data_IF_636138045684
#
_entry.id   IF_636138045684
#
_cell.length_a   1.000
_cell.length_b   1.000
_cell.length_c   1.000
_cell.angle_alpha   90.00
_cell.angle_beta   90.00
_cell.angle_gamma   90.00
#
_symmetry.space_group_name_H-M   'P 1'
#
loop_
_entity.id
_entity.type
_entity.pdbx_description
1 polymer ?
#
# COMPACT_ATOMS: atom_id res chain seq x y z
N UNK A 1 -43.23 38.53 68.70
CA UNK A 1 -42.43 38.66 67.66
C UNK A 1 -41.90 37.94 67.02
N UNK A 2 -42.39 37.28 65.71
CA UNK A 2 -42.22 36.27 65.31
C UNK A 2 -40.62 36.54 64.27
N UNK A 3 -40.21 35.58 64.43
CA UNK A 3 -38.71 35.13 63.55
C UNK A 3 -39.16 34.53 62.53
N UNK A 4 -39.18 34.74 61.06
CA UNK A 4 -39.27 34.19 60.20
C UNK A 4 -38.09 33.23 59.55
N UNK A 5 -38.09 32.31 59.72
CA UNK A 5 -36.49 31.43 59.01
C UNK A 5 -36.93 31.37 57.47
N UNK A 6 -36.24 31.56 56.68
CA UNK A 6 -36.12 31.43 55.27
C UNK A 6 -35.19 30.36 55.17
N UNK A 7 -35.32 29.32 55.10
CA UNK A 7 -35.08 28.17 54.23
C UNK A 7 -34.51 28.39 53.23
N UNK A 8 -33.24 28.47 52.44
CA UNK A 8 -33.09 28.51 51.02
C UNK A 8 -32.74 27.63 50.24
N UNK A 9 -33.45 26.90 49.76
CA UNK A 9 -33.35 24.82 49.16
C UNK A 9 -32.19 25.51 47.73
N UNK A 10 -31.16 25.27 47.96
CA UNK A 10 -29.98 24.91 46.82
C UNK A 10 -29.98 23.89 45.72
N UNK A 11 -31.09 24.39 45.14
CA UNK A 11 -31.02 22.97 43.84
C UNK A 11 -29.64 22.85 43.44
N UNK A 12 -28.92 22.13 43.82
CA UNK A 12 -28.09 21.07 42.94
C UNK A 12 -28.50 20.44 41.62
N UNK A 13 -28.36 21.29 40.54
CA UNK A 13 -28.65 20.51 39.10
C UNK A 13 -27.12 19.38 38.84
N UNK A 14 -27.83 18.42 38.39
CA UNK A 14 -26.88 17.33 38.40
C UNK A 14 -25.95 17.93 37.22
N UNK A 15 -24.77 17.85 37.48
CA UNK A 15 -24.16 17.85 35.76
C UNK A 15 -24.28 16.18 35.15
N UNK A 16 -24.82 16.77 33.72
CA UNK A 16 -25.46 15.77 32.99
C UNK A 16 -24.05 15.39 32.49
N UNK A 17 -23.25 14.14 32.57
CA UNK A 17 -22.08 13.78 32.10
C UNK A 17 -22.95 13.52 30.79
N UNK A 18 -22.50 14.24 30.07
CA UNK A 18 -22.64 13.04 28.49
C UNK A 18 -21.57 13.08 28.36
N UNK A 19 -21.59 11.72 28.40
CA UNK A 19 -20.58 10.49 27.87
C UNK A 19 -20.67 10.44 26.13
N UNK A 20 -19.70 11.28 25.64
CA UNK A 20 -19.13 11.56 24.50
C UNK A 20 -19.46 10.19 23.87
N UNK A 21 -20.24 9.64 22.92
CA UNK A 21 -20.27 8.21 21.95
C UNK A 21 -18.78 8.04 21.83
N UNK A 22 -18.70 7.01 21.78
CA UNK A 22 -17.18 6.27 21.22
C UNK A 22 -17.74 5.74 20.00
N UNK A 23 -16.88 6.24 18.64
CA UNK A 23 -17.03 6.04 16.96
C UNK A 23 -16.08 4.90 16.61
N UNK A 24 -16.46 3.67 16.51
CA UNK A 24 -15.41 2.69 16.23
C UNK A 24 -15.84 2.59 14.90
N UNK A 25 -14.54 2.46 14.12
CA UNK A 25 -14.55 2.87 12.70
C UNK A 25 -13.92 1.40 11.92
N UNK A 26 -14.73 0.99 11.18
CA UNK A 26 -14.26 -0.78 10.82
C UNK A 26 -13.03 -0.51 10.01
N UNK A 27 -11.89 -0.75 10.19
CA UNK A 27 -10.71 -0.95 9.22
C UNK A 27 -10.36 -2.22 8.09
N UNK A 28 -10.30 -2.52 7.18
CA UNK A 28 -10.27 -3.53 6.59
C UNK A 28 -9.48 -3.65 5.42
N UNK A 29 -8.69 -5.13 5.23
CA UNK A 29 -7.64 -5.01 4.40
C UNK A 29 -6.92 -6.93 4.54
N UNK A 30 -5.97 -7.39 3.31
CA UNK A 30 -6.19 -8.51 2.86
C UNK A 30 -4.76 -9.01 3.19
N UNK A 31 -3.79 -8.71 4.25
CA UNK A 31 -2.97 -9.13 5.02
C UNK A 31 -2.95 -9.95 5.98
N UNK A 32 -2.36 -10.70 6.56
CA UNK A 32 -2.59 -11.34 7.57
C UNK A 32 -2.21 -10.55 8.85
N UNK A 33 -2.67 -10.52 10.18
CA UNK A 33 -2.44 -9.79 11.65
C UNK A 33 -0.47 -9.63 11.71
N UNK A 34 0.11 -10.47 11.20
CA UNK A 34 1.76 -10.40 11.53
C UNK A 34 2.46 -9.58 10.46
N UNK A 35 1.62 -9.16 9.80
CA UNK A 35 2.48 -8.24 8.16
C UNK A 35 2.95 -6.51 8.73
N UNK A 36 3.15 -6.16 8.27
CA UNK A 36 4.14 -4.91 8.79
C UNK A 36 3.15 -3.79 8.40
N UNK A 37 1.80 -3.80 7.19
CA UNK A 37 1.36 -3.08 7.15
C UNK A 37 -0.23 -3.06 7.98
N UNK A 38 -0.62 -4.00 8.95
CA UNK A 38 -0.92 -4.29 9.96
C UNK A 38 -0.31 -4.03 11.64
N UNK A 39 0.72 -4.44 11.89
CA UNK A 39 1.32 -4.07 12.59
C UNK A 39 2.05 -3.16 13.20
N UNK A 40 2.48 -2.48 12.11
CA UNK A 40 3.97 -1.70 11.65
C UNK A 40 3.41 -0.62 11.55
N UNK A 41 2.02 -0.41 11.11
CA UNK A 41 1.17 0.93 10.32
C UNK A 41 -0.62 1.12 10.86
N UNK A 42 -1.25 0.10 10.64
CA UNK A 42 -2.82 0.63 11.01
C UNK A 42 -2.71 0.20 12.14
N UNK A 43 -2.12 -0.47 12.83
CA UNK A 43 -2.25 -0.30 14.74
C UNK A 43 -2.00 0.81 15.14
N UNK A 44 -0.31 1.26 14.68
CA UNK A 44 -0.21 2.54 15.50
C UNK A 44 -1.12 3.54 15.12
N UNK A 45 -1.03 3.66 13.93
CA UNK A 45 -2.35 4.54 13.35
C UNK A 45 -3.45 4.47 14.23
N UNK A 46 -4.04 3.46 14.40
CA UNK A 46 -5.51 3.81 15.12
C UNK A 46 -5.57 4.10 16.40
N UNK A 47 -4.44 3.78 17.19
CA UNK A 47 -4.07 3.91 18.86
C UNK A 47 -3.44 5.21 18.58
N UNK A 48 -2.86 6.04 17.56
CA UNK A 48 -2.79 7.37 17.40
C UNK A 48 -4.12 8.19 17.31
N UNK A 49 -4.76 7.87 16.90
CA UNK A 49 -6.05 8.28 16.54
C UNK A 49 -7.08 8.14 17.58
N UNK A 50 -7.04 7.53 18.39
CA UNK A 50 -7.78 7.05 19.61
C UNK A 50 -7.43 7.90 20.68
N UNK A 51 -6.02 8.29 20.86
CA UNK A 51 -4.74 8.70 21.86
C UNK A 51 -5.30 10.53 21.84
N UNK A 52 -5.48 10.63 20.39
CA UNK A 52 -5.74 12.71 19.78
C UNK A 52 -7.29 12.74 19.91
N UNK A 53 -7.84 11.93 19.57
CA UNK A 53 -9.34 11.96 19.79
C UNK A 53 -10.07 11.70 21.37
N UNK A 54 -9.03 11.71 22.64
CA UNK A 54 -9.57 10.89 23.69
C UNK A 54 -10.42 10.21 23.96
N UNK A 55 -10.03 9.00 23.02
CA UNK A 55 -10.77 7.72 22.88
C UNK A 55 -11.91 7.81 22.18
N UNK A 56 -12.49 9.38 21.43
CA UNK A 56 -13.87 9.35 20.96
C UNK A 56 -13.64 8.11 19.74
N UNK A 57 -12.26 8.60 19.62
CA UNK A 57 -12.88 7.33 18.13
C UNK A 57 -11.68 6.14 18.59
N UNK A 58 -12.45 4.79 17.86
CA UNK A 58 -11.50 3.81 18.42
C UNK A 58 -11.36 2.61 16.54
N UNK A 59 -10.41 2.05 16.51
CA UNK A 59 -10.77 1.00 15.14
C UNK A 59 -11.02 -0.59 15.31
N UNK A 60 -11.80 -0.77 14.74
CA UNK A 60 -11.85 -2.34 14.55
C UNK A 60 -11.06 -2.72 13.02
N UNK A 61 -9.79 -3.46 13.41
CA UNK A 61 -9.49 -3.95 12.37
C UNK A 61 -9.57 -5.30 11.67
N UNK A 62 -10.25 -5.82 10.71
CA UNK A 62 -10.61 -6.89 10.20
C UNK A 62 -9.41 -6.98 8.94
N UNK A 63 -8.26 -8.05 8.86
CA UNK A 63 -6.87 -8.27 8.53
C UNK A 63 -7.91 -9.41 7.54
N UNK A 64 -6.85 -10.40 6.61
CA UNK A 64 -7.53 -11.58 5.31
C UNK A 64 -8.35 -11.30 5.44
N UNK A 65 -9.29 -9.93 4.81
CA UNK A 65 -10.13 -10.24 4.13
C UNK A 65 -11.28 -10.59 4.36
N UNK A 66 -11.33 -10.45 6.31
CA UNK A 66 -12.42 -10.66 7.44
C UNK A 66 -13.50 -10.66 7.32
N UNK A 67 -13.85 -9.50 6.19
CA UNK A 67 -15.46 -8.67 6.05
C UNK A 67 -15.97 -9.22 4.59
N UNK A 68 -14.72 -10.42 4.36
CA UNK A 68 -15.44 -11.19 2.91
C UNK A 68 -15.08 -10.13 2.03
N UNK A 69 -15.49 -11.09 0.82
CA UNK A 69 -14.93 -10.40 -0.73
C UNK A 69 -13.52 -10.93 -0.71
N UNK A 70 -12.98 -10.00 -2.01
CA UNK A 70 -11.46 -10.10 -2.45
C UNK A 70 -10.86 -8.91 -2.33
N UNK A 71 -8.97 -9.06 -2.71
CA UNK A 71 -8.45 -7.54 -2.10
C UNK A 71 -9.03 -6.61 -3.28
N UNK A 72 -9.31 -6.83 -4.56
CA UNK A 72 -9.78 -6.31 -5.77
C UNK A 72 -11.02 -5.13 -5.35
N UNK A 73 -11.55 -6.08 -4.45
CA UNK A 73 -12.85 -5.24 -4.01
C UNK A 73 -13.02 -4.07 -2.81
N UNK A 74 -11.78 -4.32 -2.25
CA UNK A 74 -11.11 -3.52 -0.89
C UNK A 74 -12.24 -2.01 -1.65
N UNK A 75 -11.46 -1.36 -2.02
CA UNK A 75 -11.99 -0.09 -2.88
C UNK A 75 -13.75 0.53 -2.78
N UNK A 76 -13.89 -0.29 -3.70
CA UNK A 76 -15.41 -0.48 -3.58
C UNK A 76 -16.18 -0.70 -2.26
N UNK A 77 -15.60 -1.69 -1.60
CA UNK A 77 -16.16 -1.55 0.07
C UNK A 77 -15.98 -0.10 0.89
N UNK A 78 -14.38 0.59 0.54
CA UNK A 78 -15.15 1.42 1.46
C UNK A 78 -15.81 2.55 0.80
N UNK A 79 -16.36 2.89 -0.38
CA UNK A 79 -16.86 3.38 -1.43
C UNK A 79 -18.42 3.66 -1.23
N UNK A 80 -18.50 1.93 -0.77
CA UNK A 80 -20.08 1.71 -0.79
C UNK A 80 -20.48 1.61 0.52
N UNK A 81 -19.54 2.13 1.63
CA UNK A 81 -19.91 1.82 3.11
C UNK A 81 -19.90 1.07 3.64
N UNK A 82 -19.25 -0.88 3.32
CA UNK A 82 -19.31 -2.03 3.65
C UNK A 82 -17.89 -1.68 4.55
N UNK A 83 -16.98 -0.79 4.44
CA UNK A 83 -15.93 -0.42 5.76
C UNK A 83 -15.61 0.62 5.39
N UNK A 84 -15.20 1.15 6.27
CA UNK A 84 -15.21 2.46 7.26
C UNK A 84 -13.91 3.25 6.74
N UNK A 85 -12.75 2.56 6.71
CA UNK A 85 -11.46 2.82 6.38
C UNK A 85 -11.08 1.64 5.52
N UNK A 86 -10.33 1.42 4.57
CA UNK A 86 -9.65 0.31 3.62
C UNK A 86 -8.16 0.71 3.49
N UNK A 87 -7.29 -0.24 3.31
CA UNK A 87 -5.81 -0.34 2.80
C UNK A 87 -5.86 -1.49 1.82
N UNK A 88 -5.61 -0.75 0.85
CA UNK A 88 -5.55 -1.68 -0.78
C UNK A 88 -4.55 -1.66 -1.90
N UNK A 89 -4.11 -2.17 -2.21
CA UNK A 89 -3.62 -1.99 -3.87
C UNK A 89 -4.77 -1.01 -5.27
N UNK A 90 -4.68 0.14 -5.26
CA UNK A 90 -5.74 0.43 -6.30
C UNK A 90 -5.12 -0.09 -8.01
N UNK A 91 -4.23 -0.66 -7.95
CA UNK A 91 -3.94 -0.99 -9.24
C UNK A 91 -4.58 -2.28 -9.42
N UNK A 92 -4.77 -2.93 -8.68
CA UNK A 92 -5.67 -4.36 -8.35
C UNK A 92 -7.00 -4.86 -9.45
N UNK A 93 -7.63 -3.06 -9.33
CA UNK A 93 -8.51 -2.85 -10.53
C UNK A 93 -8.34 -2.77 -11.60
N UNK A 94 -7.65 -3.43 -12.73
CA UNK A 94 -6.60 -2.98 -14.30
C UNK A 94 -7.18 -1.84 -14.94
N UNK A 95 -6.29 -0.94 -14.96
CA UNK A 95 -6.84 0.33 -15.94
C UNK A 95 -8.07 1.56 -14.96
N UNK A 96 -8.11 1.04 -13.67
CA UNK A 96 -9.72 1.79 -13.09
C UNK A 96 -8.66 3.53 -12.54
N UNK A 97 -6.85 3.20 -12.15
CA UNK A 97 -6.92 4.04 -11.79
C UNK A 97 -4.85 4.32 -12.81
N UNK A 98 -5.04 4.74 -13.46
CA UNK A 98 -4.45 5.07 -14.58
C UNK A 98 -3.62 5.92 -14.64
N UNK A 99 -3.49 7.08 -13.89
CA UNK A 99 -2.42 8.09 -13.37
C UNK A 99 -1.49 7.96 -12.12
N UNK A 100 -2.07 7.05 -11.05
CA UNK A 100 -1.47 6.75 -10.39
C UNK A 100 -0.45 5.09 -10.72
N UNK A 101 -1.11 4.80 -11.67
CA UNK A 101 -0.30 3.96 -12.23
C UNK A 101 1.73 4.06 -12.88
N UNK A 102 1.26 5.43 -12.85
CA UNK A 102 3.21 6.41 -13.37
C UNK A 102 3.81 5.80 -11.65
N UNK A 103 3.71 5.51 -10.55
CA UNK A 103 4.61 5.37 -9.03
C UNK A 103 5.01 3.59 -9.54
N UNK A 104 4.36 2.70 -10.39
CA UNK A 104 4.29 1.19 -10.53
C UNK A 104 5.30 0.89 -11.96
N UNK A 105 5.83 1.96 -12.63
CA UNK A 105 6.56 1.82 -13.48
C UNK A 105 7.83 1.24 -13.49
N UNK A 106 8.38 0.49 -14.18
CA UNK A 106 9.37 0.11 -13.94
C UNK A 106 10.93 0.99 -13.65
N UNK A 107 11.70 0.36 -12.48
CA UNK A 107 13.04 1.18 -11.81
C UNK A 107 12.58 2.53 -11.60
N UNK A 108 11.26 3.39 -11.12
CA UNK A 108 10.85 4.19 -10.59
C UNK A 108 10.93 5.27 -9.43
N UNK A 109 10.79 4.07 -8.78
CA UNK A 109 10.98 4.22 -7.21
C UNK A 109 12.86 4.23 -6.27
N UNK A 110 13.23 4.74 -5.79
CA UNK A 110 14.83 4.51 -4.82
C UNK A 110 14.56 4.99 -3.60
N UNK A 111 13.97 5.72 -3.15
CA UNK A 111 13.28 6.11 -1.83
C UNK A 111 12.00 6.43 -1.83
N UNK A 112 11.46 4.62 -0.75
CA UNK A 112 10.08 4.99 -0.83
C UNK A 112 9.45 5.75 0.41
N UNK A 113 10.30 6.20 1.33
CA UNK A 113 9.57 7.82 2.13
C UNK A 113 9.15 8.23 1.54
N UNK A 114 10.65 9.09 0.92
CA UNK A 114 9.91 10.03 -0.48
C UNK A 114 9.27 10.02 -1.46
N UNK A 115 9.24 8.91 -2.09
CA UNK A 115 8.21 8.40 -2.99
C UNK A 115 6.48 8.59 -2.25
N UNK A 116 6.78 8.15 -1.21
CA UNK A 116 5.32 8.11 -0.66
C UNK A 116 4.74 9.60 -0.24
N UNK A 117 5.51 10.26 0.21
CA UNK A 117 5.14 11.58 0.10
C UNK A 117 5.34 12.76 -0.89
N UNK A 118 5.80 11.83 -2.04
CA UNK A 118 5.27 12.63 -3.56
C UNK A 118 4.30 11.95 -4.26
N UNK A 119 3.85 10.58 -3.89
CA UNK A 119 3.28 9.96 -4.42
C UNK A 119 1.61 11.12 -3.44
N UNK A 120 1.71 10.94 -2.58
CA UNK A 120 0.67 12.31 -2.37
C UNK A 120 0.06 13.33 -2.67
N UNK A 121 1.07 14.41 -3.11
CA UNK A 121 0.98 15.39 -3.66
C UNK A 121 0.88 14.86 -5.52
N UNK A 122 1.69 14.16 -5.72
CA UNK A 122 0.89 13.92 -7.73
C UNK A 122 -0.20 13.21 -6.93
N UNK A 123 -0.64 12.40 -6.51
CA UNK A 123 -2.16 11.72 -6.38
C UNK A 123 -3.85 12.73 -5.88
N UNK A 124 -2.87 13.68 -5.30
CA UNK A 124 -4.17 14.89 -5.09
C UNK A 124 -4.07 16.04 -6.30
N UNK A 125 -3.13 16.40 -6.83
CA UNK A 125 -2.97 16.85 -7.89
C UNK A 125 -3.36 16.35 -8.70
N UNK A 126 -2.98 15.34 -9.52
CA UNK A 126 -3.36 15.20 -11.34
C UNK A 126 -3.93 13.71 -11.02
N UNK A 127 -4.42 12.80 -10.10
CA UNK A 127 -5.23 11.72 -10.00
C UNK A 127 -6.49 12.07 -8.95
N UNK A 128 -6.91 12.81 -8.23
CA UNK A 128 -8.14 13.39 -7.33
C UNK A 128 -9.33 12.55 -7.77
N UNK A 129 -9.55 12.18 -9.18
CA UNK A 129 -10.51 12.05 -9.52
C UNK A 129 -10.82 10.56 -10.06
N UNK A 130 -9.87 9.66 -9.15
CA UNK A 130 -9.29 8.42 -9.70
C UNK A 130 -10.20 7.65 -8.30
N UNK A 131 -9.76 8.64 -7.56
CA UNK A 131 -10.26 8.24 -5.80
C UNK A 131 -11.74 8.96 -5.01
N UNK A 132 -13.02 9.46 -6.48
CA UNK A 132 -14.39 9.98 -6.00
C UNK A 132 -14.66 8.51 -4.94
N UNK A 133 -15.32 9.38 -4.09
CA UNK A 133 -16.14 8.61 -3.49
C UNK A 133 -15.56 7.77 -2.04
N UNK A 134 -14.48 8.13 -2.13
CA UNK A 134 -13.44 8.03 -0.68
C UNK A 134 -12.75 9.21 -0.05
N UNK A 135 -12.42 9.91 1.22
CA UNK A 135 -11.17 10.64 1.73
C UNK A 135 -10.02 9.72 1.37
N UNK A 136 -9.40 10.03 1.16
CA UNK A 136 -7.95 9.78 1.32
C UNK A 136 -7.43 9.86 2.32
N UNK A 137 -6.51 9.44 2.98
CA UNK A 137 -5.88 9.59 4.43
C UNK A 137 -4.41 9.31 4.01
N UNK A 138 -3.48 8.65 3.49
CA UNK A 138 -2.70 9.13 3.03
C UNK A 138 -2.52 7.47 1.67
N UNK A 139 -1.19 7.58 0.86
CA UNK A 139 -0.71 6.86 -0.27
C UNK A 139 0.75 6.55 0.17
N UNK A 140 0.60 5.22 0.29
CA UNK A 140 2.27 5.34 0.29
C UNK A 140 3.16 3.67 -0.65
N UNK A 141 4.16 3.53 -0.62
CA UNK A 141 5.09 2.74 -1.38
C UNK A 141 5.92 1.59 -0.41
N UNK A 142 6.39 0.92 -0.85
CA UNK A 142 6.61 -0.44 -0.28
C UNK A 142 8.47 -0.09 -0.70
N UNK A 143 9.07 -0.89 0.25
CA UNK A 143 10.81 -0.91 -0.28
C UNK A 143 11.05 -1.57 -1.48
N UNK A 144 10.42 -1.48 -2.66
CA UNK A 144 10.48 -1.58 -4.04
C UNK A 144 10.11 -3.31 -4.13
N UNK A 145 10.14 -3.96 -4.72
CA UNK A 145 9.78 -5.53 -5.51
C UNK A 145 11.09 -6.07 -6.49
N UNK A 146 11.29 -7.02 -5.55
CA UNK A 146 12.40 -7.81 -6.04
C UNK A 146 11.68 -9.48 -6.76
N UNK A 147 12.40 -9.86 -7.45
CA UNK A 147 12.33 -11.11 -7.95
C UNK A 147 12.41 -12.56 -7.13
N UNK A 148 11.54 -12.96 -6.40
CA UNK A 148 11.80 -14.52 -6.03
C UNK A 148 11.19 -15.45 -6.70
N UNK A 149 12.62 -16.80 -6.99
CA UNK A 149 11.71 -18.22 -7.79
C UNK A 149 12.43 -19.12 -6.45
N UNK A 150 11.25 -20.18 -7.40
CA UNK A 150 11.41 -21.96 -6.41
C UNK A 150 12.62 -22.46 -6.79
N UNK A 151 12.76 -22.25 -8.17
CA UNK A 151 13.62 -23.67 -8.25
C UNK A 151 14.77 -23.13 -9.21
N UNK A 152 15.10 -22.00 -9.69
CA UNK A 152 16.15 -21.44 -10.58
C UNK A 152 16.62 -19.75 -10.59
N UNK A 153 17.72 -19.41 -9.65
CA UNK A 153 18.17 -18.24 -9.74
C UNK A 153 17.73 -17.61 -11.16
N UNK A 154 17.71 -16.66 -10.67
CA UNK A 154 17.46 -15.16 -11.78
C UNK A 154 18.66 -14.35 -12.01
N UNK A 155 19.63 -14.50 -12.48
CA UNK A 155 21.22 -13.75 -13.13
C UNK A 155 20.95 -12.72 -14.39
N UNK A 156 20.41 -13.33 -14.92
CA UNK A 156 19.83 -12.11 -16.88
C UNK A 156 19.02 -12.37 -17.13
N UNK A 157 18.65 -11.86 -18.40
CA UNK A 157 17.88 -11.62 -18.86
C UNK A 157 16.89 -12.69 -19.62
N UNK A 158 18.13 -13.68 -19.90
CA UNK A 158 18.24 -14.93 -20.56
C UNK A 158 17.96 -16.02 -19.71
N UNK A 159 17.65 -15.73 -18.25
CA UNK A 159 16.93 -16.83 -17.16
C UNK A 159 15.52 -16.90 -17.30
N UNK A 160 14.64 -15.20 -17.67
CA UNK A 160 13.54 -15.07 -17.30
C UNK A 160 12.68 -16.37 -18.36
N UNK A 161 13.30 -16.42 -19.81
CA UNK A 161 12.62 -17.49 -20.84
C UNK A 161 12.32 -18.78 -20.05
N UNK A 162 10.84 -18.66 -19.94
CA UNK A 162 10.36 -20.16 -19.50
C UNK A 162 9.68 -20.03 -18.75
N UNK A 163 9.72 -18.68 -18.44
CA UNK A 163 8.70 -19.02 -16.08
C UNK A 163 7.88 -18.04 -16.25
N UNK A 164 7.15 -18.66 -15.62
CA UNK A 164 5.77 -18.60 -15.58
C UNK A 164 6.09 -17.09 -14.11
N UNK A 165 5.79 -15.73 -13.86
CA UNK A 165 6.23 -14.59 -12.92
C UNK A 165 4.92 -14.09 -12.54
N UNK A 166 4.82 -14.18 -11.29
CA UNK A 166 3.13 -13.64 -10.73
C UNK A 166 3.93 -11.97 -10.88
N UNK A 167 2.79 -11.20 -11.28
CA UNK A 167 2.84 -9.80 -10.87
C UNK A 167 1.71 -9.17 -10.58
N UNK A 168 1.94 -7.97 -9.97
CA UNK A 168 0.76 -7.68 -8.79
C UNK A 168 -0.19 -6.91 -9.63
N UNK A 169 0.58 -6.39 -10.85
CA UNK A 169 -0.80 -5.24 -11.34
C UNK A 169 -0.41 -4.99 -12.68
N UNK A 170 -1.11 -4.35 -13.75
CA UNK A 170 -0.92 -4.38 -15.00
C UNK A 170 0.66 -4.11 -15.57
N UNK A 171 1.31 -2.99 -14.97
CA UNK A 171 2.53 -2.20 -15.15
C UNK A 171 3.51 -3.50 -15.03
N UNK A 172 3.61 -4.50 -14.04
CA UNK A 172 4.41 -5.13 -13.48
C UNK A 172 3.97 -6.28 -14.25
N UNK A 173 3.10 -6.62 -15.26
CA UNK A 173 3.13 -7.45 -16.26
C UNK A 173 3.34 -7.26 -17.00
N UNK A 174 3.31 -6.25 -17.79
CA UNK A 174 3.97 -6.13 -18.89
C UNK A 174 5.26 -5.73 -18.81
N UNK A 175 6.29 -5.12 -17.30
CA UNK A 175 7.09 -5.19 -17.14
C UNK A 175 7.99 -6.94 -17.53
N UNK A 176 7.32 -8.03 -16.59
CA UNK A 176 7.44 -9.34 -16.44
C UNK A 176 7.69 -9.77 -18.11
N UNK A 177 6.61 -9.76 -18.77
CA UNK A 177 6.76 -9.82 -20.36
C UNK A 177 7.37 -8.89 -21.13
N UNK A 178 7.84 -7.73 -20.70
CA UNK A 178 9.43 -7.72 -21.50
C UNK A 178 10.29 -8.12 -20.88
N UNK A 179 10.85 -8.55 -19.79
CA UNK A 179 11.64 -9.12 -19.00
C UNK A 179 11.95 -10.36 -19.75
N UNK A 180 11.09 -11.29 -20.66
CA UNK A 180 11.03 -12.75 -21.19
C UNK A 180 10.01 -13.45 -20.73
N UNK A 181 9.79 -13.47 -19.23
CA UNK A 181 8.97 -14.35 -18.63
C UNK A 181 7.39 -14.32 -19.25
N UNK A 182 6.66 -15.53 -18.63
CA UNK A 182 4.78 -15.33 -18.96
C UNK A 182 4.55 -14.88 -17.23
N UNK A 183 4.06 -13.31 -17.57
CA UNK A 183 3.26 -13.06 -16.36
C UNK A 183 2.10 -13.79 -16.05
N UNK A 184 2.07 -13.72 -14.55
CA UNK A 184 0.63 -14.00 -14.03
C UNK A 184 -0.23 -12.84 -13.05
N UNK A 185 -1.10 -12.27 -13.28
CA UNK A 185 -1.58 -11.18 -12.69
C UNK A 185 -2.47 -11.82 -11.78
N UNK A 186 -1.98 -11.65 -10.53
CA UNK A 186 -2.76 -11.75 -9.36
C UNK A 186 -2.83 -10.77 -8.01
N UNK A 187 -3.97 -10.90 -7.04
CA UNK A 187 -2.93 -10.24 -6.27
C UNK A 187 -2.74 -10.93 -4.67
N UNK A 188 -1.40 -10.98 -3.77
CA UNK A 188 -0.42 -11.03 -3.07
C UNK A 188 -1.25 -12.18 -2.13
N UNK A 189 -2.17 -12.68 -1.68
CA UNK A 189 -3.12 -13.52 -1.02
C UNK A 189 -2.69 -14.62 -1.99
N UNK A 190 -2.80 -14.58 -3.51
CA UNK A 190 -3.08 -15.71 -3.99
C UNK A 190 -1.56 -16.65 -4.74
N UNK A 191 -0.31 -15.36 -4.07
CA UNK A 191 0.88 -16.30 -4.75
C UNK A 191 1.44 -17.57 -3.74
N UNK A 192 1.43 -17.28 -2.52
CA UNK A 192 1.71 -18.51 -1.85
C UNK A 192 1.51 -19.99 -2.07
N UNK A 193 0.21 -20.08 -2.77
CA UNK A 193 -0.58 -21.11 -2.71
C UNK A 193 -0.42 -21.55 -4.64
N UNK A 194 -0.28 -20.55 -5.35
CA UNK A 194 0.21 -20.42 -6.73
C UNK A 194 1.72 -21.12 -6.75
N UNK A 195 2.79 -20.47 -5.98
CA UNK A 195 4.01 -21.15 -6.24
C UNK A 195 4.30 -22.55 -5.37
N UNK A 196 3.39 -22.66 -4.79
CA UNK A 196 3.39 -24.05 -3.73
C UNK A 196 2.97 -25.48 -4.22
N UNK A 197 2.04 -25.07 -5.33
CA UNK A 197 0.88 -25.72 -6.63
C UNK A 197 2.10 -25.74 -8.12
N UNK A 198 3.03 -24.85 -8.09
CA UNK A 198 3.89 -25.07 -9.19
C UNK A 198 3.40 -23.91 -10.32
N UNK A 199 1.73 -23.21 -10.03
CA UNK A 199 1.09 -22.95 -11.05
C UNK A 199 2.29 -21.77 -11.87
N UNK A 200 2.49 -21.15 -11.09
CA UNK A 200 4.04 -19.91 -11.27
C UNK A 200 5.20 -20.82 -10.54
N UNK A 201 6.62 -20.17 -11.16
CA UNK A 201 8.20 -20.22 -11.30
C UNK A 201 8.58 -19.59 -10.07
N UNK A 202 8.07 -18.21 -9.81
CA UNK A 202 8.11 -17.11 -9.20
C UNK A 202 7.57 -16.10 -8.69
N UNK A 203 7.41 -15.15 -8.36
CA UNK A 203 6.91 -13.89 -8.09
C UNK A 203 7.51 -12.71 -7.83
N UNK A 204 6.75 -11.53 -8.21
CA UNK A 204 7.65 -10.19 -7.87
C UNK A 204 6.78 -9.66 -6.22
N UNK A 205 7.84 -9.70 -5.35
CA UNK A 205 7.42 -9.46 -3.86
C UNK A 205 8.12 -8.32 -3.73
N UNK A 206 8.05 -7.45 -2.03
CA UNK A 206 9.00 -6.80 -1.91
C UNK A 206 9.30 -7.94 -0.77
N UNK A 207 10.20 -7.56 0.50
CA UNK A 207 10.86 -8.04 1.80
C UNK A 207 9.92 -8.09 3.06
N UNK A 208 9.50 -6.94 2.97
CA UNK A 208 8.46 -6.96 4.17
C UNK A 208 7.47 -7.66 4.47
N UNK A 209 6.81 -8.43 3.53
CA UNK A 209 5.82 -9.25 3.19
C UNK A 209 6.15 -10.77 3.59
N UNK A 210 7.57 -10.89 3.00
CA UNK A 210 8.14 -12.56 3.33
C UNK A 210 7.75 -13.30 4.43
N UNK A 211 8.34 -12.97 5.51
CA UNK A 211 7.70 -13.39 6.87
C UNK A 211 6.50 -13.66 7.33
N UNK A 212 5.77 -12.79 6.82
CA UNK A 212 3.82 -12.90 7.37
C UNK A 212 3.34 -13.74 6.46
N UNK A 213 3.82 -13.75 5.14
CA UNK A 213 3.39 -15.13 4.43
C UNK A 213 4.30 -15.94 4.04
N UNK A 214 4.98 -16.38 4.70
CA UNK A 214 5.93 -17.89 4.65
C UNK A 214 6.42 -17.99 3.50
N UNK A 215 6.36 -16.82 2.54
CA UNK A 215 7.52 -16.86 1.04
C UNK A 215 8.85 -17.63 0.84
N UNK A 216 9.80 -17.26 1.99
CA UNK A 216 11.03 -17.71 2.83
C UNK A 216 11.22 -19.49 2.49
N UNK A 217 10.10 -20.03 2.79
CA UNK A 217 9.81 -21.19 3.00
C UNK A 217 9.30 -21.98 1.73
N UNK A 218 8.87 -21.35 0.96
CA UNK A 218 8.79 -21.66 -0.68
C UNK A 218 9.61 -21.09 -1.71
N UNK A 219 10.14 -19.98 -1.69
CA UNK A 219 11.12 -19.43 -2.91
C UNK A 219 12.48 -19.83 -2.09
N UNK A 220 13.38 -20.16 -2.91
CA UNK A 220 14.37 -20.23 -2.60
C UNK A 220 16.05 -19.42 -3.26
N UNK A 221 15.40 -18.79 -4.18
CA UNK A 221 16.50 -18.26 -4.94
C UNK A 221 15.79 -16.41 -4.67
N UNK A 222 16.39 -15.66 -4.77
CA UNK A 222 16.14 -14.19 -4.46
C UNK A 222 16.77 -13.16 -5.51
N UNK A 223 16.82 -12.22 -6.05
CA UNK A 223 17.54 -11.54 -6.91
C UNK A 223 17.17 -9.91 -6.73
N UNK A 224 18.20 -9.19 -6.78
CA UNK A 224 17.45 -7.91 -6.50
C UNK A 224 18.60 -6.76 -7.14
N UNK A 225 18.35 -5.48 -7.75
CA UNK A 225 18.85 -4.71 -8.22
C UNK A 225 19.83 -4.61 -7.70
N UNK A 226 20.25 -4.60 -6.68
CA UNK A 226 21.26 -4.11 -5.83
C UNK A 226 21.08 -2.98 -4.47
N UNK A 227 21.94 -2.73 -3.59
CA UNK A 227 21.58 -1.73 -2.76
C UNK A 227 21.93 -0.60 -3.24
N UNK A 228 20.51 0.49 -2.97
CA UNK A 228 20.75 1.56 -3.27
C UNK A 228 20.30 2.18 -4.81
N UNK A 229 19.85 1.13 -5.53
CA UNK A 229 19.93 1.09 -7.40
C UNK A 229 17.77 0.77 -6.47
N UNK A 230 16.96 1.34 -7.58
CA UNK A 230 16.05 1.28 -7.52
C UNK A 230 15.25 -0.30 -7.70
N UNK A 231 14.40 -0.86 -7.28
CA UNK A 231 14.03 -2.05 -7.38
C UNK A 231 13.35 -1.85 -8.58
N UNK A 232 13.23 -3.69 -9.12
CA UNK A 232 12.79 -3.66 -10.65
C UNK A 232 10.71 -3.02 -10.65
N UNK A 233 10.23 -3.22 -9.69
CA UNK A 233 9.20 -2.91 -9.44
C UNK A 233 8.25 -1.78 -8.10
N UNK A 234 7.93 -1.26 -8.44
CA UNK A 234 7.01 -0.80 -7.07
C UNK A 234 5.56 -0.75 -7.03
N UNK A 235 5.03 -0.36 -5.79
CA UNK A 235 3.33 -0.55 -6.04
C UNK A 235 2.87 0.38 -5.06
N UNK A 236 1.79 1.06 -5.65
CA UNK A 236 0.93 2.07 -4.87
C UNK A 236 -0.28 1.78 -3.85
N UNK A 237 0.14 1.99 -2.66
CA UNK A 237 -1.58 1.69 -2.07
C UNK A 237 -2.12 2.78 -1.47
N UNK A 238 -3.00 2.91 -0.84
CA UNK A 238 -3.95 3.51 -0.51
C UNK A 238 -4.66 3.19 0.83
N UNK A 239 -4.60 3.70 1.61
CA UNK A 239 -5.43 4.09 3.30
C UNK A 239 -6.32 5.04 2.80
N UNK A 240 -7.86 4.48 3.21
CA UNK A 240 -9.32 5.73 2.44
C UNK A 240 -9.62 5.18 3.51
N UNK A 241 -10.75 6.49 3.93
CA UNK A 241 -12.04 6.34 4.33
C UNK A 241 -13.31 6.46 3.84
N UNK A 242 -14.59 5.70 3.90
CA UNK A 242 -15.69 6.27 3.18
C UNK A 242 -16.04 7.55 3.34
N UNK A 243 -16.15 8.32 2.07
CA UNK A 243 -16.42 9.71 2.29
C UNK A 243 -17.82 10.17 2.91
N UNK A 244 -18.90 9.53 2.69
CA UNK A 244 -19.74 9.53 3.67
C UNK A 244 -19.90 9.62 5.52
N UNK A 245 -19.03 7.99 5.72
CA UNK A 245 -18.61 8.17 6.88
C UNK A 245 -18.00 9.51 7.58
N UNK A 246 -16.75 9.90 6.70
CA UNK A 246 -16.07 10.83 7.45
C UNK A 246 -16.61 12.44 7.11
N UNK A 247 -17.66 12.34 6.56
CA UNK A 247 -18.64 14.09 6.38
C UNK A 247 -19.38 13.76 7.26
N UNK A 248 -20.29 12.58 8.09
CA UNK A 248 -20.53 12.39 8.73
C UNK A 248 -20.02 12.40 10.70
N UNK A 249 -18.80 12.92 10.38
CA UNK A 249 -17.72 12.70 12.00
C UNK A 249 -18.12 14.14 12.73
N UNK A 250 -18.00 14.59 13.45
CA UNK A 250 -18.11 16.06 14.04
C UNK A 250 -16.84 16.32 13.86
N UNK A 251 -16.80 17.50 13.89
CA UNK A 251 -15.85 18.66 13.56
C UNK A 251 -14.47 18.57 13.63
N UNK A 252 -14.27 18.42 15.49
CA UNK A 252 -13.28 18.07 16.06
C UNK A 252 -12.60 16.30 15.74
N UNK A 253 -13.57 15.43 15.27
CA UNK A 253 -13.09 14.55 14.75
C UNK A 253 -12.55 14.12 13.54
N UNK A 254 -13.19 15.11 12.86
CA UNK A 254 -12.53 14.99 11.28
C UNK A 254 -11.06 15.72 11.32
N UNK A 255 -11.20 16.65 12.49
CA UNK A 255 -9.42 17.47 12.75
C UNK A 255 -8.83 16.37 13.06
N UNK A 256 -8.72 15.25 13.83
CA UNK A 256 -8.14 14.33 14.49
C UNK A 256 -7.88 13.46 13.10
N UNK A 257 -8.49 12.90 12.23
CA UNK A 257 -8.10 12.40 11.14
C UNK A 257 -7.65 13.04 9.69
N UNK A 258 -7.75 14.44 9.78
CA UNK A 258 -7.14 15.43 9.10
C UNK A 258 -5.41 15.28 9.49
N UNK A 259 -5.34 15.63 10.65
CA UNK A 259 -3.83 15.62 11.04
C UNK A 259 -3.34 14.91 11.07
N UNK A 260 -3.57 13.36 10.54
CA UNK A 260 -3.52 11.79 11.01
C UNK A 260 -3.42 11.24 9.13
N UNK A 261 -3.84 12.15 8.05
CA UNK A 261 -3.73 12.46 7.40
C UNK A 261 -2.59 13.49 6.69
N UNK A 262 -2.05 12.59 4.58
CA UNK A 262 -1.97 13.49 4.37
C UNK A 262 0.12 13.30 3.48
N UNK A 263 0.71 14.07 3.48
CA UNK A 263 2.02 13.72 2.99
C UNK A 263 2.91 12.99 4.27
N UNK A 264 3.01 13.72 5.01
CA UNK A 264 3.97 13.25 6.03
C UNK A 264 3.15 12.12 6.74
N UNK A 265 2.22 11.48 7.31
CA UNK A 265 1.69 10.17 7.29
C UNK A 265 2.02 8.97 6.14
N UNK A 266 1.91 9.55 5.11
CA UNK A 266 2.38 8.65 3.74
C UNK A 266 4.11 8.93 3.96
N UNK A 267 4.83 9.64 4.33
CA UNK A 267 5.74 9.21 4.37
C UNK A 267 6.71 7.92 5.66
N UNK A 268 6.15 8.59 6.68
CA UNK A 268 6.42 7.80 7.85
C UNK A 268 5.64 6.25 7.54
N UNK A 269 4.76 5.97 6.67
CA UNK A 269 4.39 4.86 6.46
C UNK A 269 5.22 4.10 5.25
N UNK A 270 5.76 4.94 4.40
CA UNK A 270 6.79 4.23 3.52
C UNK A 270 8.16 4.30 4.12
N UNK A 271 8.57 4.72 5.29
CA UNK A 271 9.54 4.56 5.86
C UNK A 271 9.88 3.31 6.63
N UNK A 272 8.17 2.76 7.54
CA UNK A 272 8.20 2.67 7.80
C UNK A 272 8.09 0.46 7.30
N UNK A 273 8.09 0.77 5.89
CA UNK A 273 7.89 -0.65 5.14
C UNK A 273 9.28 -1.13 4.49
N UNK A 274 10.38 0.22 4.47
CA UNK A 274 12.01 0.46 4.13
C UNK A 274 12.43 -0.25 5.53
N UNK A 275 11.85 -0.13 6.59
CA UNK A 275 12.60 -0.32 8.19
C UNK A 275 12.46 -1.98 7.86
N UNK A 276 11.56 -2.58 7.71
CA UNK A 276 11.03 -4.12 7.76
C UNK A 276 11.60 -4.78 6.50
N UNK A 277 12.88 -4.18 5.47
CA UNK A 277 13.61 -4.93 4.52
C UNK A 277 14.51 -6.04 5.73
N UNK A 278 14.77 -5.46 6.68
CA UNK A 278 16.39 -6.13 7.12
C UNK A 278 15.37 -7.50 8.16
N UNK A 279 14.33 -7.33 8.60
CA UNK A 279 13.67 -8.56 8.87
C UNK A 279 13.38 -9.68 7.63
N UNK A 280 13.00 -8.97 7.19
CA UNK A 280 12.55 -9.80 5.62
C UNK A 280 13.68 -10.63 5.35
N UNK A 281 14.69 -10.02 4.73
CA UNK A 281 16.07 -11.05 4.42
C UNK A 281 16.19 -11.72 5.60
N UNK A 282 16.42 -11.61 6.97
CA UNK A 282 17.10 -12.26 7.55
C UNK A 282 15.95 -13.53 7.88
N UNK A 283 14.86 -13.61 7.39
CA UNK A 283 13.70 -14.78 7.58
C UNK A 283 14.19 -15.93 6.68
N UNK A 284 14.57 -15.27 5.31
CA UNK A 284 14.99 -16.02 3.96
C UNK A 284 16.46 -16.50 4.46
N UNK A 285 17.51 -15.71 4.66
CA UNK A 285 18.76 -16.31 5.50
C UNK A 285 18.91 -16.79 6.40
N UNK A 286 17.35 -17.47 7.20
CA UNK A 286 17.58 -18.04 8.57
C UNK A 286 16.87 -19.57 7.47
N UNK A 287 16.31 -19.71 6.52
CA UNK A 287 16.17 -20.58 5.56
C UNK A 287 17.32 -21.07 5.07
N UNK A 288 18.39 -20.84 5.09
CA UNK A 288 19.38 -20.69 3.96
C UNK A 288 19.29 -20.52 2.29
N UNK A 289 17.98 -19.44 1.95
CA UNK A 289 17.88 -19.16 0.84
C UNK A 289 19.15 -18.64 -0.07
N UNK A 290 19.21 -18.71 -1.32
CA UNK A 290 19.98 -18.04 -2.11
C UNK A 290 19.82 -16.89 -2.28
N UNK A 291 20.74 -16.00 -2.57
CA UNK A 291 20.79 -14.38 -2.83
C UNK A 291 21.71 -13.93 -4.14
N UNK A 292 21.13 -12.56 -4.77
CA UNK A 292 21.80 -12.45 -6.12
C UNK A 292 21.38 -11.21 -5.95
N UNK A 293 22.75 -10.22 -6.05
CA UNK A 293 22.26 -8.76 -6.63
C UNK A 293 22.98 -8.81 -7.84
N UNK A 294 22.00 -7.94 -8.80
CA UNK A 294 22.65 -7.25 -9.84
C UNK A 294 24.05 -7.13 -10.63
N UNK A 295 25.00 -7.11 -10.95
CA UNK A 295 25.53 -6.15 -11.85
C UNK A 295 25.24 -5.12 -12.34
N UNK A 296 25.48 -3.88 -12.28
CA UNK A 296 24.99 -2.62 -12.59
C UNK A 296 24.92 -2.93 -14.45
N UNK A 297 25.68 -3.79 -14.70
CA UNK A 297 25.19 -3.52 -16.50
C UNK A 297 24.17 -4.54 -16.67
N UNK A 298 23.47 -5.25 -15.88
CA UNK A 298 22.51 -6.27 -15.65
C UNK A 298 21.22 -5.08 -15.74
N UNK A 299 21.67 -4.37 -14.93
CA UNK A 299 20.73 -3.81 -14.00
C UNK A 299 20.28 -2.74 -15.50
N UNK A 300 21.27 -2.17 -15.61
CA UNK A 300 21.10 -1.52 -17.51
C UNK A 300 20.03 -2.07 -18.51
N UNK A 301 20.60 -3.61 -18.99
CA UNK A 301 20.24 -4.33 -19.46
C UNK A 301 18.52 -4.48 -19.10
N UNK A 302 18.17 -4.58 -18.13
CA UNK A 302 16.46 -4.68 -17.85
C UNK A 302 15.89 -3.78 -18.11
N UNK A 303 16.63 -2.49 -17.39
CA UNK A 303 15.76 -1.11 -17.68
C UNK A 303 15.93 -0.96 -18.86
N UNK A 304 16.65 -0.84 -20.19
CA UNK A 304 16.52 -1.94 -21.63
C UNK A 304 15.40 -1.70 -21.91
N UNK A 305 15.85 -3.19 -21.33
CA UNK A 305 14.18 -3.79 -22.13
C UNK A 305 12.73 -3.56 -21.55
N UNK A 306 13.29 -3.22 -20.49
CA UNK A 306 11.45 -2.46 -20.08
C UNK A 306 10.90 -0.75 -20.35
N UNK A 307 11.61 -0.70 -21.34
CA UNK A 307 11.56 0.73 -21.17
C UNK A 307 10.19 0.78 -22.44
N UNK A 308 9.71 0.45 -22.84
CA UNK A 308 8.58 0.22 -23.66
C UNK A 308 7.58 0.27 -23.00
N UNK A 309 7.57 0.06 -21.64
CA UNK A 309 6.54 -0.32 -20.66
C UNK A 309 6.04 1.23 -20.30
N UNK A 310 7.44 1.82 -20.10
CA UNK A 310 7.10 3.66 -19.44
C UNK A 310 6.55 4.26 -21.00
N UNK A 311 6.88 3.71 -22.08
CA UNK A 311 6.48 4.50 -23.31
C UNK A 311 5.30 4.14 -23.69
N UNK A 312 4.59 3.06 -23.65
CA UNK A 312 3.51 2.97 -23.62
C UNK A 312 2.16 3.44 -22.45
N UNK A 313 2.93 3.36 -21.11
CA UNK A 313 1.88 4.14 -20.19
C UNK A 313 1.62 5.22 -20.68
N UNK A 314 2.74 6.45 -21.43
CA UNK A 314 2.58 7.56 -21.86
C UNK A 314 1.76 7.86 -22.87
N UNK A 315 1.99 6.77 -23.72
CA UNK A 315 0.68 6.72 -24.89
C UNK A 315 -0.56 6.75 -24.66
N UNK A 316 -0.82 5.44 -23.47
CA UNK A 316 -2.48 5.16 -22.77
C UNK A 316 -2.31 6.63 -22.36
N UNK A 317 -2.00 7.11 -21.71
CA UNK A 317 -2.61 8.25 -20.70
C UNK A 317 -2.67 9.54 -22.02
N UNK A 318 -1.70 9.84 -22.85
CA UNK A 318 -2.32 10.78 -24.28
C UNK A 318 -3.63 10.27 -24.63
N UNK A 319 -3.56 9.04 -25.10
CA UNK A 319 -4.75 8.67 -25.69
C UNK A 319 -6.07 9.22 -24.75
N UNK A 320 -6.32 8.45 -23.56
CA UNK A 320 -7.25 9.29 -22.71
C UNK A 320 -7.32 10.78 -22.06
N UNK A 321 -6.46 11.36 -23.24
CA UNK A 321 -6.47 13.08 -23.27
C UNK A 321 -5.74 14.14 -21.85
N UNK A 322 -4.88 13.35 -21.41
CA UNK A 322 -3.77 13.76 -20.12
C UNK A 322 -2.31 13.85 -21.25
N UNK A 323 -2.16 15.05 -20.36
CA UNK A 323 -0.49 15.33 -20.78
C UNK A 323 0.50 13.93 -20.08
N UNK A 324 0.54 12.79 -20.98
CA UNK A 324 1.42 11.89 -20.49
C UNK A 324 3.01 12.12 -19.92
N UNK A 325 3.57 13.01 -21.32
CA UNK A 325 4.86 13.27 -20.83
C UNK A 325 5.29 14.23 -19.56
N UNK A 326 4.02 14.68 -19.31
CA UNK A 326 3.98 15.77 -17.91
C UNK A 326 3.91 14.91 -16.82
N UNK A 327 2.61 13.84 -17.21
CA UNK A 327 2.49 13.15 -15.86
C UNK A 327 3.59 12.40 -15.36
N UNK A 328 4.57 11.80 -16.63
CA UNK A 328 5.66 11.42 -16.40
C UNK A 328 6.69 11.72 -15.88
N UNK A 329 7.06 12.90 -16.29
CA UNK A 329 8.21 14.08 -15.77
C UNK A 329 7.97 14.39 -14.29
N UNK A 330 6.18 14.24 -13.77
CA UNK A 330 5.69 15.01 -12.21
C UNK A 330 6.22 13.78 -11.29
N UNK A 331 5.39 12.96 -11.62
CA UNK A 331 6.16 11.30 -11.24
C UNK A 331 7.20 11.36 -10.82
N UNK A 332 8.50 11.35 -11.47
CA UNK A 332 10.04 11.10 -11.24
C UNK A 332 10.06 12.07 -10.61
N UNK A 333 9.59 12.87 -10.53
CA UNK A 333 10.02 14.55 -9.73
C UNK A 333 9.92 13.97 -8.37
N UNK A 334 8.75 13.61 -8.01
CA UNK A 334 7.83 13.20 -6.57
C UNK A 334 8.86 12.16 -6.25
N UNK A 335 9.38 11.26 -6.94
CA UNK A 335 10.48 9.97 -6.61
C UNK A 335 12.31 10.33 -6.19
N UNK A 336 12.35 12.01 -6.52
CA UNK A 336 13.64 12.68 -6.06
C UNK A 336 13.63 12.74 -4.91
#
# INVERSE_FOLDING_TARGET
MLAKHLCGLLMLLPAAIVSAQTITLKVHHFLPPGSTAHKNFMVPWCEKIAKESAGKLKCQIYPSMQMGGSPQQLFDQAKDGVADIIWTVPSYQAGRFPVTEAFELPFMVRDSERGSRGLWHYAMKNASAEYKGVKPILFHLHDGSLLHTVKKQVKTLEDFKGLKIRAPNRQSSKMVAALGATPVPMPLPQAAEALSKGVIDGAVIPWEVIPSMKFEEITKFHTDAGAGEAQISNTAFIFAMNQAKYDSLPLELKKVIDANSGPEPSAWVGKVFVDDIIPGKKSAEARKNTFYSLPAEEVKRWEAATASVTEEWVKDMTAKGFDGKKLLEEARAACK
#
